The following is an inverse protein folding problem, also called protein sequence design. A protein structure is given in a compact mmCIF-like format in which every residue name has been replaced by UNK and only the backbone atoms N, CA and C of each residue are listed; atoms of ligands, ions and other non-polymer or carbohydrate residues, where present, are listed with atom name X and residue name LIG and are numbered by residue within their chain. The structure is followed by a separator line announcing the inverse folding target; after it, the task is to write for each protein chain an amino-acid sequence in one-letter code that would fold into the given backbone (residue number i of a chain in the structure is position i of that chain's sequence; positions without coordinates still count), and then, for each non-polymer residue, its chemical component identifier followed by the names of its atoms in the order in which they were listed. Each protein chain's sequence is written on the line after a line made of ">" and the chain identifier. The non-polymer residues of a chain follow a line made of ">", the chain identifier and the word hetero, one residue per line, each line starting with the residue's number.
data_IF_075049321163
#
_entry.id   IF_075049321163
#
_cell.length_a   1.000
_cell.length_b   1.000
_cell.length_c   1.000
_cell.angle_alpha   90.00
_cell.angle_beta   90.00
_cell.angle_gamma   90.00
#
_symmetry.space_group_name_H-M   'P 1'
#
loop_
_entity.id
_entity.type
_entity.pdbx_description
1 polymer ?
#
# COMPACT_ATOMS: atom_id res chain seq x y z
N UNK A 1 33.59 -21.56 -16.60
CA UNK A 1 32.85 -21.93 -15.44
C UNK A 1 33.60 -20.66 -14.18
N UNK A 2 33.73 -19.67 -14.37
CA UNK A 2 34.51 -18.92 -13.43
C UNK A 2 33.77 -17.64 -13.47
N UNK A 3 33.00 -17.51 -13.54
CA UNK A 3 32.11 -16.12 -13.88
C UNK A 3 31.07 -15.82 -12.57
N UNK A 4 31.05 -16.63 -11.92
CA UNK A 4 29.56 -16.99 -10.94
C UNK A 4 30.35 -16.30 -9.27
N UNK A 5 31.72 -16.90 -8.96
CA UNK A 5 32.31 -15.99 -7.62
C UNK A 5 32.36 -15.20 -7.39
N UNK A 6 32.51 -14.43 -8.38
CA UNK A 6 33.28 -12.71 -8.27
C UNK A 6 31.80 -11.96 -8.00
N UNK A 7 30.64 -12.42 -8.53
CA UNK A 7 29.23 -11.73 -8.57
C UNK A 7 28.59 -11.77 -7.04
N UNK A 8 28.36 -13.21 -6.66
CA UNK A 8 28.23 -13.75 -5.23
C UNK A 8 29.17 -12.59 -3.83
N UNK A 9 30.55 -12.43 -4.64
CA UNK A 9 30.99 -12.09 -3.38
C UNK A 9 30.88 -10.58 -2.73
N UNK A 10 30.60 -9.71 -4.76
CA UNK A 10 30.52 -8.41 -4.61
C UNK A 10 28.82 -7.70 -3.63
N UNK A 11 27.67 -8.70 -4.29
CA UNK A 11 26.73 -8.68 -4.12
C UNK A 11 26.56 -8.97 -2.12
N UNK A 12 27.78 -9.71 -1.93
CA UNK A 12 27.88 -9.72 -0.13
C UNK A 12 28.24 -8.76 0.51
N UNK A 13 29.10 -8.01 -0.13
CA UNK A 13 29.30 -7.16 0.45
C UNK A 13 28.76 -5.48 0.13
N UNK A 14 28.00 -5.50 -0.84
CA UNK A 14 26.92 -4.58 -0.59
C UNK A 14 25.65 -4.81 -0.16
N UNK A 15 25.09 -6.16 0.68
CA UNK A 15 24.53 -6.14 1.31
C UNK A 15 25.10 -5.86 2.97
N UNK A 16 25.88 -6.48 2.98
CA UNK A 16 26.63 -5.60 4.22
C UNK A 16 26.90 -4.20 4.82
N UNK A 17 27.20 -3.51 4.02
CA UNK A 17 27.25 -2.17 3.41
C UNK A 17 26.19 -1.71 3.57
N UNK A 18 25.06 -2.31 3.00
CA UNK A 18 23.82 -1.46 3.32
C UNK A 18 22.96 -1.79 4.65
N UNK A 19 23.57 -2.99 5.47
CA UNK A 19 22.52 -2.94 6.41
C UNK A 19 23.82 -2.60 7.60
N UNK A 20 25.03 -2.17 7.35
CA UNK A 20 25.87 -1.44 7.92
C UNK A 20 25.50 0.34 8.00
N UNK A 21 24.72 0.85 7.07
CA UNK A 21 24.37 2.05 7.01
C UNK A 21 22.89 2.47 7.29
N UNK A 22 22.03 1.32 7.46
CA UNK A 22 20.53 1.49 8.08
C UNK A 22 20.86 1.19 9.11
N UNK A 23 21.79 0.85 9.90
CA UNK A 23 22.15 0.63 11.29
C UNK A 23 22.55 1.42 12.01
N UNK A 24 23.79 2.15 11.50
CA UNK A 24 23.95 3.68 11.59
C UNK A 24 23.23 4.86 11.83
N UNK A 25 21.75 4.82 10.54
CA UNK A 25 21.08 5.86 10.66
C UNK A 25 20.02 5.62 11.31
N UNK A 26 19.53 4.31 11.62
CA UNK A 26 18.44 4.04 13.10
C UNK A 26 18.37 4.05 14.05
N UNK A 27 20.11 3.59 14.81
CA UNK A 27 21.06 3.55 15.67
C UNK A 27 20.91 5.07 16.07
N UNK A 28 21.56 6.12 15.12
CA UNK A 28 21.20 7.45 15.32
C UNK A 28 20.09 7.76 15.86
N UNK A 29 20.16 8.34 17.02
CA UNK A 29 18.70 9.30 17.60
C UNK A 29 18.23 10.36 16.60
N UNK A 30 17.07 10.47 16.46
CA UNK A 30 16.58 11.04 15.87
C UNK A 30 16.73 12.54 16.28
N UNK A 31 16.19 12.81 17.59
CA UNK A 31 16.38 14.08 18.59
C UNK A 31 17.39 14.21 18.56
N UNK A 32 18.49 13.20 18.82
CA UNK A 32 20.12 14.38 18.85
C UNK A 32 20.31 14.88 17.64
N UNK A 33 19.78 14.29 15.98
CA UNK A 33 20.49 14.62 15.02
C UNK A 33 19.51 15.90 14.80
N UNK A 34 18.36 16.20 15.23
CA UNK A 34 17.22 17.59 15.47
C UNK A 34 18.17 18.55 16.09
N UNK A 35 18.24 18.15 17.25
CA UNK A 35 19.22 18.46 18.27
C UNK A 35 20.72 19.69 17.18
N UNK A 36 21.86 18.70 17.12
CA UNK A 36 23.07 19.35 16.08
C UNK A 36 22.41 20.07 14.80
N UNK A 37 21.56 20.04 13.85
CA UNK A 37 20.88 20.56 12.78
C UNK A 37 20.47 22.20 13.90
N UNK A 38 19.84 22.54 14.79
CA UNK A 38 19.01 23.39 14.83
C UNK A 38 20.39 24.01 15.97
N UNK A 39 21.52 23.51 15.99
CA UNK A 39 22.50 24.17 17.01
C UNK A 39 23.21 25.24 16.45
N UNK A 40 23.45 26.39 16.98
CA UNK A 40 23.64 28.07 16.85
C UNK A 40 23.03 28.53 15.47
N UNK A 41 21.37 28.05 15.42
CA UNK A 41 20.61 29.19 14.73
C UNK A 41 19.81 29.52 15.50
N UNK A 42 19.85 31.20 15.11
CA UNK A 42 19.02 32.32 16.06
C UNK A 42 17.17 31.77 15.32
N UNK A 43 17.57 31.92 14.71
CA UNK A 43 16.33 32.42 13.71
C UNK A 43 15.10 31.13 13.91
N UNK A 44 13.91 31.33 14.46
CA UNK A 44 12.67 30.35 14.46
C UNK A 44 12.61 29.57 13.53
N UNK A 45 12.31 30.02 12.72
CA UNK A 45 11.61 29.74 11.11
C UNK A 45 12.85 28.89 10.40
N UNK A 46 14.26 29.22 10.64
CA UNK A 46 14.77 28.48 10.55
C UNK A 46 15.00 27.12 11.42
N UNK A 47 14.97 27.36 12.44
CA UNK A 47 15.15 25.77 13.20
C UNK A 47 14.01 25.07 12.89
N UNK A 48 12.92 25.59 12.45
CA UNK A 48 11.72 24.65 12.69
C UNK A 48 11.79 23.93 10.86
N UNK A 49 12.52 24.81 9.97
CA UNK A 49 13.18 24.21 8.63
C UNK A 49 14.05 22.98 8.96
N UNK A 50 15.41 23.27 9.43
CA UNK A 50 16.15 22.15 9.98
C UNK A 50 15.68 20.94 10.44
N UNK A 51 14.76 20.98 11.35
CA UNK A 51 14.32 19.85 12.61
C UNK A 51 13.20 19.12 11.51
N UNK A 52 12.62 20.23 10.81
CA UNK A 52 11.37 19.46 9.80
C UNK A 52 11.99 18.65 8.61
N UNK A 53 13.51 18.91 8.20
CA UNK A 53 14.10 18.00 7.25
C UNK A 53 14.66 17.19 7.52
N UNK A 54 15.31 16.91 8.72
CA UNK A 54 15.97 16.01 9.31
C UNK A 54 15.06 14.98 10.16
N UNK A 55 13.57 15.13 10.70
CA UNK A 55 12.28 14.10 10.25
C UNK A 55 11.63 13.78 8.79
N UNK A 56 11.93 14.73 7.87
CA UNK A 56 11.21 14.23 6.47
C UNK A 56 12.29 13.21 6.11
N UNK A 57 13.56 13.20 6.43
CA UNK A 57 14.83 12.19 5.90
C UNK A 57 14.40 11.19 6.82
N UNK A 58 14.48 11.17 8.62
CA UNK A 58 13.87 10.09 8.74
C UNK A 58 12.78 9.20 8.35
N UNK A 59 11.35 9.86 7.86
CA UNK A 59 10.40 9.04 7.44
C UNK A 59 10.45 8.76 6.02
N UNK A 60 11.36 9.24 5.14
CA UNK A 60 12.24 8.74 3.82
C UNK A 60 12.56 7.21 3.90
N UNK A 61 13.81 7.49 5.08
CA UNK A 61 14.23 6.00 5.19
C UNK A 61 13.89 5.42 6.00
N UNK A 62 13.03 5.36 6.87
CA UNK A 62 12.04 4.05 7.00
C UNK A 62 10.60 3.39 5.65
N UNK A 63 10.67 4.32 4.83
CA UNK A 63 9.89 3.89 3.84
C UNK A 63 11.25 3.26 2.86
N UNK A 64 12.32 3.50 2.74
CA UNK A 64 13.42 2.86 2.33
C UNK A 64 13.56 1.71 2.52
N UNK A 65 13.20 1.01 3.90
CA UNK A 65 13.49 0.34 4.76
C UNK A 65 13.02 -0.78 4.47
N UNK A 66 11.68 -0.64 4.39
CA UNK A 66 10.19 -1.09 3.65
C UNK A 66 10.03 -1.64 2.34
N UNK A 67 10.90 -1.17 1.21
CA UNK A 67 11.24 -1.72 0.30
C UNK A 67 12.57 -2.03 0.35
N UNK A 68 13.29 -2.08 0.83
CA UNK A 68 14.18 -2.99 1.03
C UNK A 68 13.72 -4.37 1.48
N UNK A 69 12.87 -4.50 2.45
CA UNK A 69 12.64 -5.63 3.18
C UNK A 69 11.35 -6.20 2.45
N UNK A 70 10.98 -5.83 1.11
CA UNK A 70 9.81 -6.23 0.23
C UNK A 70 11.14 -6.52 -0.91
N UNK A 71 12.00 -6.11 -1.02
CA UNK A 71 13.08 -6.73 -1.86
C UNK A 71 13.79 -8.31 -1.45
N UNK A 72 13.38 -8.66 -0.17
CA UNK A 72 14.31 -9.65 0.33
C UNK A 72 15.45 -9.47 0.74
N UNK A 73 15.73 -8.00 0.91
CA UNK A 73 17.63 -7.89 1.53
C UNK A 73 17.44 -7.29 2.89
N UNK A 74 16.37 -7.57 3.87
CA UNK A 74 16.30 -7.15 5.19
C UNK A 74 15.24 -8.32 5.80
N UNK A 75 15.63 -8.88 6.69
CA UNK A 75 15.10 -9.83 7.65
C UNK A 75 13.61 -9.46 8.19
N UNK A 76 12.93 -9.85 8.69
CA UNK A 76 11.61 -9.96 9.25
C UNK A 76 12.04 -9.19 11.00
N UNK A 77 12.93 -9.43 11.50
CA UNK A 77 13.56 -9.29 12.42
C UNK A 77 13.81 -7.58 12.87
N UNK A 78 14.30 -6.68 12.04
CA UNK A 78 14.83 -5.52 11.54
C UNK A 78 13.86 -4.59 11.55
N UNK A 79 12.54 -5.36 10.14
CA UNK A 79 11.21 -4.49 10.32
C UNK A 79 10.39 -4.35 11.98
N UNK A 80 10.09 -5.62 12.41
CA UNK A 80 9.62 -5.59 13.53
C UNK A 80 10.18 -4.64 14.75
N UNK A 81 11.47 -4.42 14.68
CA UNK A 81 12.18 -3.92 15.24
C UNK A 81 12.26 -2.07 14.93
N UNK A 82 12.06 -1.71 13.70
CA UNK A 82 11.52 -0.32 13.30
C UNK A 82 9.82 -0.13 13.63
N UNK A 83 9.10 -1.07 13.35
CA UNK A 83 7.87 -0.84 13.10
C UNK A 83 7.30 0.14 14.47
N UNK A 84 7.16 -0.33 15.93
CA UNK A 84 7.38 0.32 17.28
C UNK A 84 7.48 1.75 17.20
N UNK A 85 8.71 2.17 16.91
CA UNK A 85 9.40 3.49 16.87
C UNK A 85 8.70 4.79 16.20
N UNK A 86 7.12 4.17 14.50
CA UNK A 86 6.52 4.59 14.41
C UNK A 86 5.14 4.96 14.85
N UNK A 87 5.11 3.91 15.92
CA UNK A 87 3.67 4.01 16.79
C UNK A 87 3.69 4.88 18.15
N UNK A 88 5.04 4.80 18.43
CA UNK A 88 5.41 5.60 19.91
C UNK A 88 6.07 6.83 19.60
N UNK A 89 5.07 7.62 20.65
CA UNK A 89 5.46 9.05 20.89
C UNK A 89 6.64 9.29 21.19
N UNK A 90 6.85 10.96 21.39
CA UNK A 90 8.25 11.17 21.22
C UNK A 90 8.71 10.95 22.84
N UNK A 91 8.06 10.82 23.88
CA UNK A 91 7.94 10.40 25.52
C UNK A 91 9.11 9.72 25.69
N UNK A 92 9.17 8.17 24.62
CA UNK A 92 10.88 7.42 24.88
C UNK A 92 12.10 8.19 24.60
N UNK A 93 12.31 9.10 24.02
CA UNK A 93 13.59 9.33 23.56
C UNK A 93 13.87 11.03 23.83
N UNK A 94 12.56 11.73 23.91
CA UNK A 94 12.52 13.41 24.77
C UNK A 94 12.68 13.49 25.92
N UNK A 95 13.51 13.23 26.82
CA UNK A 95 13.69 13.72 28.33
C UNK A 95 14.99 14.92 27.86
N UNK A 96 14.34 16.02 27.38
CA UNK A 96 14.98 17.66 27.32
C UNK A 96 14.61 18.61 26.01
N UNK A 97 13.39 19.00 26.34
CA UNK A 97 13.37 20.67 25.81
C UNK A 97 11.83 21.17 26.53
N UNK A 98 11.75 20.86 27.97
CA UNK A 98 11.33 22.04 28.45
C UNK A 98 11.12 23.17 28.14
N UNK A 99 10.36 24.06 27.32
CA UNK A 99 9.35 25.12 28.07
C UNK A 99 8.37 25.83 27.18
N UNK A 100 7.08 25.78 28.39
CA UNK A 100 5.99 26.43 28.32
C UNK A 100 5.34 26.56 26.91
N UNK A 101 3.70 25.28 27.07
CA UNK A 101 2.88 26.31 27.26
C UNK A 101 2.13 25.49 28.48
N UNK A 102 1.75 26.20 29.67
CA UNK A 102 0.89 25.64 30.57
C UNK A 102 -0.36 25.88 29.80
N UNK A 103 -1.20 24.72 29.20
CA UNK A 103 -2.47 24.26 28.92
C UNK A 103 -2.05 22.52 28.87
N UNK A 104 -3.31 22.18 30.26
CA UNK A 104 -3.50 21.09 30.35
C UNK A 104 -4.06 19.96 29.60
N UNK A 105 -3.50 19.74 28.55
CA UNK A 105 -3.35 18.81 27.09
C UNK A 105 -2.27 17.95 26.67
N UNK A 106 -1.33 17.89 26.97
CA UNK A 106 0.39 17.90 26.70
C UNK A 106 0.70 16.32 26.57
N UNK A 107 0.14 15.05 27.59
CA UNK A 107 0.66 14.44 27.66
C UNK A 107 1.07 13.07 27.00
N UNK A 108 0.34 12.92 25.48
CA UNK A 108 0.41 12.03 24.88
C UNK A 108 -0.10 12.50 23.50
N UNK A 109 0.88 13.40 22.93
CA UNK A 109 0.85 13.92 21.32
C UNK A 109 1.60 12.88 20.54
N UNK A 110 1.15 12.24 19.89
CA UNK A 110 1.67 11.45 18.45
C UNK A 110 1.81 11.72 17.31
N UNK A 111 3.00 11.68 16.98
CA UNK A 111 3.53 11.95 15.80
C UNK A 111 2.80 11.33 14.83
N UNK A 112 1.68 12.33 13.94
CA UNK A 112 0.70 11.97 13.31
C UNK A 112 1.53 11.70 11.68
N UNK A 113 2.65 12.20 11.36
CA UNK A 113 3.61 12.12 10.25
C UNK A 113 3.89 10.72 10.57
N UNK A 114 4.30 10.31 11.58
CA UNK A 114 4.97 8.36 11.57
C UNK A 114 4.08 7.57 11.86
N UNK A 115 2.26 7.88 12.38
CA UNK A 115 1.98 6.86 12.46
C UNK A 115 1.22 6.69 10.58
N UNK A 116 1.22 7.88 9.92
CA UNK A 116 0.53 7.88 8.66
C UNK A 116 1.82 7.10 7.49
N UNK A 117 3.34 7.32 7.86
CA UNK A 117 4.33 6.76 7.56
C UNK A 117 4.29 5.37 8.08
N UNK A 118 3.83 5.00 8.97
CA UNK A 118 3.76 3.28 9.75
C UNK A 118 2.06 2.73 9.06
N UNK A 119 1.25 3.42 8.53
CA UNK A 119 0.13 3.33 7.73
C UNK A 119 0.36 2.67 6.26
N UNK A 120 1.11 3.30 5.63
CA UNK A 120 1.82 3.53 4.39
C UNK A 120 2.33 2.36 4.32
N UNK A 121 3.61 2.39 4.75
CA UNK A 121 4.18 1.25 4.68
C UNK A 121 3.75 -0.14 5.10
N UNK A 122 2.66 -0.33 6.25
CA UNK A 122 2.34 -1.70 6.37
C UNK A 122 1.11 -2.13 4.89
N UNK A 123 0.84 -1.16 4.26
CA UNK A 123 -0.37 -1.27 2.77
C UNK A 123 0.70 -2.30 2.29
N UNK A 124 1.99 -1.71 2.12
CA UNK A 124 3.09 -2.42 1.11
C UNK A 124 3.66 -3.75 1.45
N UNK A 125 3.92 -3.92 3.14
CA UNK A 125 4.72 -5.14 3.50
C UNK A 125 3.94 -5.86 4.05
N UNK A 126 2.38 -5.12 4.49
CA UNK A 126 1.82 -5.97 5.76
C UNK A 126 1.51 -7.77 5.58
N UNK A 127 1.21 -7.98 4.22
CA UNK A 127 0.98 -9.32 3.85
C UNK A 127 2.26 -9.84 3.38
N UNK A 128 3.12 -9.61 3.22
CA UNK A 128 4.50 -10.51 3.36
C UNK A 128 5.26 -10.51 4.83
N UNK A 129 5.42 -9.62 6.03
CA UNK A 129 5.20 -9.53 7.09
C UNK A 129 4.12 -10.59 8.02
N UNK A 130 3.23 -10.69 7.65
CA UNK A 130 2.19 -11.41 8.46
C UNK A 130 2.74 -12.86 7.80
N UNK A 131 2.99 -12.94 6.15
CA UNK A 131 3.25 -14.55 6.25
C UNK A 131 4.06 -15.04 6.86
N UNK A 132 5.60 -14.15 6.69
CA UNK A 132 6.86 -14.78 7.19
C UNK A 132 6.73 -14.62 8.89
N UNK A 133 5.55 -13.98 9.95
CA UNK A 133 5.89 -14.08 10.71
C UNK A 133 4.96 -15.63 11.05
N UNK A 134 3.72 -15.78 10.39
CA UNK A 134 3.05 -17.01 10.76
C UNK A 134 3.91 -18.36 10.01
N UNK A 135 5.03 -18.10 9.28
CA UNK A 135 6.00 -19.10 8.80
C UNK A 135 7.49 -19.64 9.74
N UNK A 136 7.41 -18.11 10.61
CA UNK A 136 8.37 -18.11 12.05
C UNK A 136 7.40 -19.46 13.06
N UNK A 137 6.31 -19.00 13.79
CA UNK A 137 5.62 -19.31 14.59
C UNK A 137 5.77 -20.67 14.26
N UNK A 138 5.20 -21.92 13.13
CA UNK A 138 5.55 -22.87 12.60
C UNK A 138 6.47 -23.52 12.52
N UNK A 139 7.91 -22.93 12.69
CA UNK A 139 8.65 -23.06 12.84
C UNK A 139 9.04 -23.11 14.33
N UNK A 140 8.50 -22.89 15.19
CA UNK A 140 8.32 -23.04 17.10
C UNK A 140 9.23 -21.46 17.23
N UNK A 141 9.04 -20.29 16.48
CA UNK A 141 9.73 -19.08 16.70
C UNK A 141 8.28 -18.21 16.83
N UNK A 142 7.76 -17.66 18.11
CA UNK A 142 6.60 -16.78 18.40
C UNK A 142 6.77 -15.49 18.32
N UNK A 143 8.06 -15.53 19.18
CA UNK A 143 8.48 -13.60 18.91
C UNK A 143 8.07 -12.94 17.99
N UNK A 144 8.05 -13.15 16.73
CA UNK A 144 7.89 -12.37 15.40
C UNK A 144 6.13 -12.09 15.55
N UNK A 145 5.51 -13.02 16.08
CA UNK A 145 4.25 -13.39 15.74
C UNK A 145 3.50 -12.44 16.72
N UNK A 146 4.26 -12.53 18.06
CA UNK A 146 3.99 -11.37 19.33
C UNK A 146 4.05 -9.76 19.23
N UNK A 147 5.79 -9.71 18.73
CA UNK A 147 5.78 -8.16 18.35
C UNK A 147 4.72 -7.43 17.74
N UNK A 148 4.27 -8.25 16.18
CA UNK A 148 3.54 -7.97 15.56
C UNK A 148 2.64 -7.95 15.75
N UNK A 149 2.01 -8.38 16.91
CA UNK A 149 0.38 -8.71 17.34
C UNK A 149 0.40 -7.90 18.38
N UNK A 150 1.48 -7.13 19.22
CA UNK A 150 1.58 -5.72 19.73
C UNK A 150 1.71 -4.69 18.93
N UNK A 151 2.27 -4.64 18.01
CA UNK A 151 1.75 -3.42 17.00
C UNK A 151 0.63 -3.13 16.83
N UNK A 152 0.21 -4.14 16.79
CA UNK A 152 -1.70 -4.58 15.55
C UNK A 152 -2.27 -3.76 17.23
N UNK A 153 -2.05 -4.04 18.37
CA UNK A 153 -3.33 -3.67 19.86
C UNK A 153 -3.18 -2.34 19.55
N UNK A 154 -1.72 -1.90 19.82
CA UNK A 154 -1.19 -0.83 19.28
C UNK A 154 -2.33 0.31 19.01
N UNK A 155 -1.98 -0.24 17.46
CA UNK A 155 -3.00 0.69 15.96
C UNK A 155 -4.75 0.27 16.61
N UNK A 156 -5.10 -0.74 17.15
CA UNK A 156 -6.54 -0.86 17.07
C UNK A 156 -6.74 0.00 18.56
N UNK A 157 -6.08 0.46 19.24
CA UNK A 157 -6.22 1.70 20.46
C UNK A 157 -6.45 2.97 19.65
N UNK A 158 -5.49 3.25 18.34
CA UNK A 158 -5.56 4.42 18.26
C UNK A 158 -6.49 4.95 17.03
N UNK A 159 -6.97 3.70 16.37
CA UNK A 159 -8.21 3.37 15.75
C UNK A 159 -9.07 3.59 16.04
N UNK A 160 -9.70 3.71 17.72
CA UNK A 160 -10.24 3.60 18.52
C UNK A 160 -11.70 2.28 18.28
N UNK A 161 -10.81 1.02 17.64
CA UNK A 161 -11.09 -0.30 17.93
C UNK A 161 -11.30 -0.75 19.65
N UNK A 162 -10.56 -0.41 19.98
CA UNK A 162 -10.45 -1.15 21.39
C UNK A 162 -10.81 0.41 22.25
N UNK A 163 -10.99 0.06 23.10
CA UNK A 163 -11.81 1.58 24.02
C UNK A 163 -10.38 1.31 25.17
N UNK A 164 -9.61 2.07 25.05
CA UNK A 164 -8.76 2.14 26.44
C UNK A 164 -8.86 3.67 27.06
N UNK A 165 -9.37 3.88 28.16
CA UNK A 165 -9.24 5.30 28.79
C UNK A 165 -8.08 6.15 28.75
N UNK A 166 -6.90 5.70 28.83
CA UNK A 166 -6.09 6.05 28.78
C UNK A 166 -4.81 5.56 27.43
N UNK A 167 -5.28 5.88 25.93
CA UNK A 167 -4.88 5.50 24.60
C UNK A 167 -4.59 6.59 24.31
N UNK A 168 -3.15 6.84 23.73
CA UNK A 168 -2.66 8.03 22.70
C UNK A 168 -3.76 8.42 21.57
N UNK A 169 -4.04 9.43 21.62
CA UNK A 169 -5.28 10.29 20.99
C UNK A 169 -4.40 10.94 19.57
N UNK A 170 -5.17 10.11 18.50
CA UNK A 170 -4.68 11.15 16.90
C UNK A 170 -6.12 11.67 16.67
N UNK A 171 -5.51 12.54 15.66
CA UNK A 171 -6.71 12.93 14.85
C UNK A 171 -7.73 11.90 14.03
N UNK A 172 -9.22 12.00 13.54
CA UNK A 172 -9.86 11.38 12.84
C UNK A 172 -9.56 11.08 11.80
N UNK A 173 -8.67 11.77 10.66
CA UNK A 173 -7.82 11.62 9.82
C UNK A 173 -7.37 9.92 9.74
N UNK A 174 -6.33 10.41 11.11
CA UNK A 174 -5.25 9.41 11.19
C UNK A 174 -5.99 7.56 11.46
N UNK A 175 -7.24 8.14 12.40
CA UNK A 175 -8.57 6.82 13.57
C UNK A 175 -9.05 6.26 12.07
N UNK A 176 -9.67 7.15 10.67
CA UNK A 176 -9.83 6.52 9.69
C UNK A 176 -9.04 6.24 8.75
N UNK A 177 -7.72 6.21 8.80
CA UNK A 177 -6.55 5.33 7.61
C UNK A 177 -6.05 4.17 8.75
N UNK A 178 -6.30 4.54 9.77
CA UNK A 178 -5.47 3.15 10.59
C UNK A 178 -7.25 2.21 10.51
N UNK A 179 -8.21 2.49 10.74
CA UNK A 179 -9.44 1.52 10.41
C UNK A 179 -9.04 1.02 9.02
N UNK A 180 -9.52 2.01 8.10
CA UNK A 180 -8.60 1.51 6.10
C UNK A 180 -7.68 0.17 6.67
N UNK A 181 -6.78 0.87 6.91
CA UNK A 181 -5.61 -0.32 7.18
C UNK A 181 -6.15 -1.90 8.13
N UNK A 182 -6.77 -1.49 8.83
CA UNK A 182 -7.54 -3.09 9.78
C UNK A 182 -8.47 -3.98 8.89
N UNK A 183 -9.22 -3.13 8.24
CA UNK A 183 -10.00 -3.42 7.28
C UNK A 183 -9.11 -4.45 6.05
N UNK A 184 -8.34 -3.58 5.63
CA UNK A 184 -7.76 -4.23 4.57
C UNK A 184 -7.02 -5.54 5.68
N UNK A 185 -5.93 -5.64 6.38
CA UNK A 185 -5.50 -6.83 7.19
C UNK A 185 -6.81 -7.58 7.37
N UNK A 186 -7.80 -7.65 7.74
CA UNK A 186 -8.87 -8.94 7.89
C UNK A 186 -9.53 -8.91 7.07
N UNK A 187 -9.48 -8.31 5.66
CA UNK A 187 -9.88 -8.93 4.00
C UNK A 187 -8.37 -9.80 3.16
N UNK A 188 -7.55 -9.59 4.14
CA UNK A 188 -6.09 -10.46 3.74
C UNK A 188 -5.39 -9.79 2.84
N UNK A 189 -5.32 -8.91 3.24
CA UNK A 189 -4.28 -7.75 2.26
C UNK A 189 -4.98 -7.60 0.72
N UNK A 190 -5.84 -7.97 0.31
CA UNK A 190 -6.33 -7.99 -0.82
C UNK A 190 -6.50 -6.67 -1.15
N UNK A 191 -5.83 -5.80 -2.36
CA UNK A 191 -6.04 -4.83 -2.42
C UNK A 191 -7.49 -4.43 -3.26
N UNK A 192 -8.22 -3.28 -2.62
CA UNK A 192 -9.42 -3.37 -3.28
C UNK A 192 -9.40 -2.76 -4.81
N UNK A 193 -8.18 -2.45 -5.57
CA UNK A 193 -7.41 -1.86 -6.79
C UNK A 193 -6.25 -2.98 -7.18
N UNK A 194 -6.16 -3.82 -7.84
CA UNK A 194 -5.30 -3.89 -8.41
C UNK A 194 -4.88 -2.81 -9.33
N UNK A 195 -3.46 -2.62 -8.75
CA UNK A 195 -2.73 -1.42 -9.97
C UNK A 195 -3.35 -1.27 -10.83
N UNK A 196 -3.77 -0.55 -11.32
CA UNK A 196 -4.01 -0.73 -13.04
C UNK A 196 -2.62 -0.14 -13.86
N UNK A 197 -1.60 -1.18 -13.58
CA UNK A 197 -0.73 -1.74 -14.79
C UNK A 197 -1.35 -1.18 -16.09
N UNK A 198 -0.94 0.09 -17.16
CA UNK A 198 -1.58 -0.39 -18.24
C UNK A 198 -0.80 -1.10 -18.78
N UNK A 199 -2.39 -1.87 -19.27
CA UNK A 199 -2.44 -2.96 -19.77
C UNK A 199 -1.93 -3.29 -21.23
N UNK A 200 -0.35 -4.20 -21.24
CA UNK A 200 0.15 -4.38 -22.56
C UNK A 200 -0.71 -4.53 -23.75
N UNK A 201 -0.14 -3.51 -24.76
CA UNK A 201 -1.10 -3.92 -25.75
C UNK A 201 -1.48 -5.63 -26.62
N UNK A 202 -0.81 -6.40 -26.27
CA UNK A 202 -0.83 -7.95 -26.29
C UNK A 202 -2.10 -8.63 -25.20
N UNK A 203 -2.30 -7.68 -24.56
CA UNK A 203 -3.49 -8.08 -23.38
C UNK A 203 -4.77 -7.30 -23.48
N UNK A 204 -4.79 -6.03 -24.73
CA UNK A 204 -6.40 -5.61 -24.86
C UNK A 204 -6.59 -6.38 -26.41
N UNK A 205 -5.57 -6.41 -27.22
CA UNK A 205 -5.67 -7.48 -28.57
C UNK A 205 -6.61 -8.82 -28.21
N UNK A 206 -5.60 -9.17 -27.45
CA UNK A 206 -6.15 -10.87 -26.81
C UNK A 206 -7.84 -10.78 -26.20
N UNK A 207 -7.89 -9.50 -25.26
CA UNK A 207 -9.45 -9.33 -24.68
C UNK A 207 -10.68 -8.60 -25.93
N UNK A 208 -10.00 -8.01 -27.20
CA UNK A 208 -10.95 -7.87 -28.12
C UNK A 208 -11.17 -9.15 -28.45
N UNK A 209 -10.21 -9.50 -29.33
CA UNK A 209 -10.40 -11.13 -29.86
C UNK A 209 -11.53 -11.91 -28.94
N UNK A 210 -11.65 -11.98 -27.73
CA UNK A 210 -12.00 -12.87 -26.96
C UNK A 210 -13.62 -12.68 -26.52
N UNK A 211 -13.58 -11.04 -26.83
CA UNK A 211 -15.12 -10.69 -27.26
C UNK A 211 -15.25 -10.55 -28.41
N UNK A 212 -15.13 -10.27 -29.45
CA UNK A 212 -15.56 -10.21 -31.06
C UNK A 212 -16.30 -11.89 -30.76
N UNK A 213 -14.97 -12.73 -30.31
CA UNK A 213 -15.75 -14.49 -30.42
C UNK A 213 -16.47 -14.69 -29.08
N UNK A 214 -17.29 -13.96 -28.08
CA UNK A 214 -18.03 -14.35 -27.69
C UNK A 214 -19.34 -13.42 -27.99
N UNK A 215 -19.23 -12.31 -28.73
CA UNK A 215 -20.02 -11.49 -29.63
C UNK A 215 -20.68 -12.61 -30.52
N UNK A 216 -19.63 -12.97 -31.41
CA UNK A 216 -20.15 -13.77 -32.86
C UNK A 216 -20.88 -15.35 -32.08
N UNK A 217 -20.60 -15.87 -30.82
CA UNK A 217 -21.37 -16.98 -30.61
C UNK A 217 -23.04 -16.35 -30.18
N UNK A 218 -22.72 -15.09 -29.64
CA UNK A 218 -23.85 -14.27 -29.06
C UNK A 218 -25.04 -14.54 -30.07
N UNK A 219 -24.57 -13.73 -31.54
CA UNK A 219 -25.05 -13.82 -32.71
C UNK A 219 -25.43 -14.41 -33.48
N UNK A 220 -24.19 -16.30 -33.12
CA UNK A 220 -24.98 -17.44 -33.60
C UNK A 220 -26.22 -18.14 -33.03
N UNK A 221 -26.30 -17.99 -31.63
CA UNK A 221 -27.23 -18.64 -30.89
C UNK A 221 -28.76 -18.03 -31.07
N UNK A 222 -28.23 -15.98 -31.40
CA UNK A 222 -29.81 -15.60 -31.64
C UNK A 222 -30.32 -16.01 -33.21
N UNK A 223 -29.78 -16.33 -33.85
CA UNK A 223 -30.20 -16.71 -35.22
C UNK A 223 -30.90 -17.94 -35.68
N UNK A 224 -29.89 -19.07 -34.43
CA UNK A 224 -30.72 -20.34 -34.32
C UNK A 224 -32.09 -20.53 -33.59
N UNK A 225 -32.13 -19.23 -32.59
CA UNK A 225 -34.01 -19.14 -32.79
C UNK A 225 -34.63 -18.64 -33.66
N UNK A 226 -34.17 -17.72 -34.48
CA UNK A 226 -34.81 -17.01 -35.59
C UNK A 226 -35.56 -18.16 -37.05
N UNK A 227 -33.98 -19.57 -36.95
CA UNK A 227 -34.70 -19.91 -37.99
C UNK A 227 -35.56 -21.48 -37.73
N UNK A 228 -35.76 -21.58 -36.33
CA UNK A 228 -37.00 -22.69 -35.67
C UNK A 228 -37.93 -22.16 -35.77
N UNK A 229 -38.42 -20.62 -35.86
CA UNK A 229 -39.88 -20.15 -36.04
C UNK A 229 -40.45 -19.97 -37.82
N UNK A 230 -39.82 -20.72 -38.52
CA UNK A 230 -39.76 -20.20 -40.35
C UNK A 230 -40.12 -22.12 -40.85
N UNK A 231 -40.60 -22.66 -40.26
CA UNK A 231 -40.96 -23.93 -40.66
C UNK A 231 -42.55 -24.40 -40.10
N UNK A 232 -43.82 -23.56 -40.67
CA UNK A 232 -44.90 -23.56 -40.68
C UNK A 232 -45.29 -23.04 -41.92
N UNK A 233 -45.74 -24.17 -42.37
CA UNK A 233 -46.34 -24.19 -43.81
C UNK A 233 -47.66 -22.78 -44.18
N UNK A 234 -47.49 -21.95 -45.11
CA UNK A 234 -48.60 -21.39 -45.24
C UNK A 234 -48.22 -21.28 -46.94
N UNK A 235 -49.35 -21.79 -47.71
CA UNK A 235 -50.06 -21.72 -48.92
C UNK A 235 -50.66 -20.59 -48.84
N UNK A 236 -50.70 -19.29 -49.88
CA UNK A 236 -51.92 -18.71 -50.57
C UNK A 236 -51.98 -17.10 -50.71
N UNK A 237 -51.39 -16.73 -51.70
CA UNK A 237 -51.77 -15.05 -52.03
C UNK A 237 -51.91 -14.24 -51.51
N UNK A 238 -51.44 -12.99 -51.76
CA UNK A 238 -51.80 -11.46 -51.48
C UNK A 238 -50.73 -10.37 -51.84
N UNK A 239 -50.38 -9.89 -53.10
CA UNK A 239 -49.89 -8.69 -54.00
C UNK A 239 -50.45 -7.99 -52.58
N UNK A 240 -49.80 -6.91 -52.37
CA UNK A 240 -49.62 -5.23 -52.13
C UNK A 240 -48.45 -4.54 -51.91
N UNK A 241 -47.72 -3.49 -52.35
CA UNK A 241 -46.90 -2.65 -51.99
C UNK A 241 -46.89 -2.04 -50.64
N UNK A 242 -45.84 -1.84 -50.31
CA UNK A 242 -45.94 -0.92 -49.38
C UNK A 242 -44.24 -0.60 -49.07
N UNK A 243 -43.79 0.46 -49.79
CA UNK A 243 -42.92 1.42 -49.75
C UNK A 243 -42.95 2.40 -48.48
N UNK A 244 -41.68 2.16 -47.19
CA UNK A 244 -41.57 2.89 -46.60
C UNK A 244 -40.02 2.10 -45.29
N UNK A 245 -38.93 3.22 -45.60
CA UNK A 245 -38.20 3.52 -44.76
C UNK A 245 -37.43 2.18 -43.99
N UNK A 246 -36.15 1.74 -44.50
CA UNK A 246 -35.00 1.88 -43.53
C UNK A 246 -33.80 2.06 -44.25
N UNK A 247 -32.98 3.52 -44.32
CA UNK A 247 -31.80 4.14 -44.39
C UNK A 247 -30.90 3.42 -43.30
N UNK A 248 -29.88 2.78 -44.51
CA UNK A 248 -28.62 2.35 -43.56
C UNK A 248 -28.04 3.52 -43.09
N UNK A 249 -27.66 3.72 -41.84
CA UNK A 249 -26.29 4.53 -41.19
C UNK A 249 -25.21 3.77 -41.27
N UNK A 250 -24.73 4.94 -42.58
CA UNK A 250 -23.62 4.68 -43.08
C UNK A 250 -21.97 4.94 -42.37
N UNK A 251 -21.47 4.30 -41.56
CA UNK A 251 -20.30 4.64 -40.64
C UNK A 251 -19.32 5.22 -41.10
N UNK A 252 -18.75 6.37 -41.22
CA UNK A 252 -17.40 6.93 -41.23
C UNK A 252 -16.57 6.54 -40.63
N UNK A 253 -15.21 6.56 -41.19
CA UNK A 253 -13.97 5.75 -40.82
C UNK A 253 -13.17 6.41 -39.40
N UNK A 254 -13.84 6.79 -38.24
CA UNK A 254 -13.21 7.14 -37.26
C UNK A 254 -13.66 6.58 -36.08
N UNK A 255 -15.09 5.67 -36.25
CA UNK A 255 -15.03 4.87 -35.18
C UNK A 255 -15.88 4.94 -33.87
N UNK A 256 -16.85 6.44 -33.54
CA UNK A 256 -17.39 6.23 -32.66
C UNK A 256 -18.77 6.88 -32.42
N UNK A 257 -19.61 5.80 -31.59
CA UNK A 257 -20.67 6.00 -31.36
C UNK A 257 -20.77 6.25 -29.73
#
# INVERSE_FOLDING_TARGET
>A
LELEEGSTKKGKKFKKMLLERCQEEFESDTATKIEKAIEGVDDEEERNLKAGLVKKHYLGHMRFIGELYKGDLLSIKIMLFCLPALLEGETSTSANLEEKKEDKDSSDEIDEEKVECFAKLMTTIGSSLERQSEAMRSVGKSDAAEKLSECWNTVEIMAGVKKKKDGPVVSNRIKFMLQDLIEMKNKGWVTRRKEETAKTIAQIHKEVAKEEARAARRSQSSNSLRRMASSGDVRALGQQQDERRNSKPQADADGFV
#
